data_IF_749984642418
#
_entry.id   IF_749984642418
#
_cell.length_a   1.000
_cell.length_b   1.000
_cell.length_c   1.000
_cell.angle_alpha   90.00
_cell.angle_beta   90.00
_cell.angle_gamma   90.00
#
_symmetry.space_group_name_H-M   'P 1'
#
loop_
_entity.id
_entity.type
_entity.pdbx_description
1 polymer ?
#
# COMPACT_ATOMS: atom_id res chain seq x y z
N UNK A 1 29.85 64.49 26.11
CA UNK A 1 30.94 64.48 25.55
C UNK A 1 31.48 66.29 26.45
N UNK A 2 32.18 66.04 27.13
CA UNK A 2 32.78 67.20 27.81
C UNK A 2 33.50 68.24 26.99
N UNK A 3 33.22 69.82 27.02
CA UNK A 3 33.87 70.52 26.66
C UNK A 3 34.73 71.29 27.19
N UNK A 4 36.27 70.92 27.06
CA UNK A 4 37.20 71.31 27.80
C UNK A 4 37.91 71.90 27.20
N UNK A 5 38.91 73.28 27.74
CA UNK A 5 39.65 73.83 26.52
C UNK A 5 40.60 74.04 27.66
N UNK A 6 40.92 73.61 28.48
CA UNK A 6 42.16 73.04 29.33
C UNK A 6 42.64 72.12 28.14
N UNK A 7 44.37 72.59 28.20
CA UNK A 7 45.07 72.01 27.26
C UNK A 7 45.63 71.59 25.67
N UNK A 8 44.41 72.80 25.15
CA UNK A 8 43.93 73.21 23.83
C UNK A 8 45.34 74.06 23.13
N UNK A 9 46.25 74.04 22.40
CA UNK A 9 47.13 74.97 21.67
C UNK A 9 46.78 76.26 21.62
N UNK A 10 47.15 77.22 22.25
CA UNK A 10 47.03 78.90 21.69
C UNK A 10 45.77 79.17 21.99
N UNK A 11 44.49 78.87 22.56
CA UNK A 11 43.07 79.13 22.89
C UNK A 11 43.02 80.30 23.70
N UNK A 12 43.93 80.31 24.77
CA UNK A 12 44.05 81.52 25.94
C UNK A 12 44.85 82.71 24.69
N UNK A 13 45.31 82.39 24.11
CA UNK A 13 46.20 83.63 23.26
C UNK A 13 45.31 83.99 22.39
N UNK A 14 44.43 83.26 22.18
CA UNK A 14 43.34 84.27 20.79
C UNK A 14 43.67 83.49 19.53
N UNK A 15 44.37 82.49 19.64
CA UNK A 15 44.40 81.56 18.55
C UNK A 15 43.47 80.45 18.37
N UNK A 16 42.70 80.54 18.18
CA UNK A 16 41.31 79.34 18.35
C UNK A 16 41.61 78.29 17.17
N UNK A 17 42.46 78.31 16.09
CA UNK A 17 42.71 77.46 14.84
C UNK A 17 42.84 75.64 15.68
N UNK A 18 42.97 75.68 16.79
CA UNK A 18 43.40 74.16 17.49
C UNK A 18 41.69 73.95 17.53
N UNK A 19 40.40 74.75 17.83
CA UNK A 19 39.13 74.31 18.03
C UNK A 19 38.40 74.31 16.92
N UNK A 20 39.13 74.74 15.60
CA UNK A 20 38.32 75.47 14.25
C UNK A 20 38.66 74.12 13.35
N UNK A 21 37.31 73.90 13.11
CA UNK A 21 37.57 73.01 11.85
C UNK A 21 38.30 73.83 10.47
N UNK A 22 39.34 72.65 9.86
CA UNK A 22 39.81 72.80 8.82
C UNK A 22 38.97 73.17 7.43
N UNK A 23 39.03 74.51 6.69
CA UNK A 23 38.49 74.61 5.81
C UNK A 23 38.63 74.10 4.52
N UNK A 24 38.97 73.17 4.64
CA UNK A 24 38.70 71.98 3.34
C UNK A 24 38.32 70.69 4.18
N UNK A 25 37.35 70.13 3.78
CA UNK A 25 36.69 69.14 4.96
C UNK A 25 37.26 67.47 4.07
N UNK A 26 37.87 67.11 5.49
CA UNK A 26 38.10 65.93 4.90
C UNK A 26 37.36 64.87 4.23
N UNK A 27 37.82 63.73 3.46
CA UNK A 27 36.75 62.35 3.00
C UNK A 27 36.55 61.98 4.10
N UNK A 28 34.87 61.37 4.11
CA UNK A 28 34.53 60.72 5.06
C UNK A 28 35.02 59.28 5.12
N UNK A 29 35.01 59.10 6.57
CA UNK A 29 35.80 57.62 6.75
C UNK A 29 34.94 56.70 6.68
N UNK A 30 35.24 55.36 5.99
CA UNK A 30 33.58 54.35 5.56
C UNK A 30 33.48 54.20 7.43
N UNK A 31 33.69 53.67 8.10
CA UNK A 31 33.42 53.66 9.79
C UNK A 31 31.86 54.44 9.86
N UNK A 32 32.39 56.06 9.54
CA UNK A 32 31.62 57.13 10.07
C UNK A 32 30.29 57.25 8.95
N UNK A 33 30.22 56.58 7.86
CA UNK A 33 29.21 56.71 6.24
C UNK A 33 27.94 56.26 7.11
N UNK A 34 27.98 55.60 7.99
CA UNK A 34 26.81 55.03 8.69
C UNK A 34 26.24 56.10 9.53
N UNK A 35 27.19 57.03 10.42
CA UNK A 35 26.53 57.44 11.33
C UNK A 35 26.16 59.45 10.23
N UNK A 36 26.87 59.98 9.18
CA UNK A 36 26.56 60.85 9.08
C UNK A 36 25.11 60.53 8.25
N UNK A 37 24.29 59.42 8.07
CA UNK A 37 23.06 59.14 7.31
C UNK A 37 22.19 60.17 8.01
N UNK A 38 21.57 60.75 6.82
CA UNK A 38 20.40 61.53 7.15
C UNK A 38 19.29 61.00 8.35
N UNK A 39 18.23 62.02 8.96
CA UNK A 39 17.18 60.93 9.81
C UNK A 39 16.18 60.94 8.46
N UNK A 40 16.17 61.13 7.64
CA UNK A 40 15.18 60.44 6.67
C UNK A 40 15.80 58.82 5.80
N UNK A 41 17.16 58.91 5.97
CA UNK A 41 17.30 57.89 5.20
C UNK A 41 17.74 56.68 6.17
N UNK A 42 17.37 56.81 7.42
CA UNK A 42 17.32 55.51 8.41
C UNK A 42 15.90 55.05 8.15
N UNK A 43 14.93 55.41 7.40
CA UNK A 43 13.49 54.68 7.34
C UNK A 43 13.15 54.72 8.18
N UNK A 44 11.35 53.86 8.14
CA UNK A 44 10.48 53.88 9.29
C UNK A 44 11.02 52.45 10.02
N UNK A 45 11.17 53.04 11.88
CA UNK A 45 11.39 52.03 12.67
C UNK A 45 10.61 50.46 12.03
N UNK A 46 11.42 49.58 11.97
CA UNK A 46 10.82 48.17 10.86
C UNK A 46 10.53 47.55 12.55
N UNK A 47 9.24 47.28 12.79
CA UNK A 47 8.36 46.60 13.97
C UNK A 47 8.44 45.04 13.56
N UNK A 48 9.61 44.60 13.95
CA UNK A 48 9.75 42.68 14.05
C UNK A 48 8.34 42.48 14.10
N UNK A 49 8.10 41.52 12.70
CA UNK A 49 6.52 40.61 12.32
C UNK A 49 6.80 40.03 13.29
N UNK A 50 5.80 40.53 14.67
CA UNK A 50 5.43 39.39 15.67
C UNK A 50 5.27 38.23 15.10
N UNK A 51 5.78 37.38 15.44
CA UNK A 51 5.31 36.02 14.88
C UNK A 51 3.70 35.53 16.09
N UNK A 52 2.45 35.81 15.59
CA UNK A 52 1.71 35.76 16.30
C UNK A 52 0.45 35.08 15.85
N UNK A 53 0.46 33.82 16.86
CA UNK A 53 -0.72 33.09 16.34
C UNK A 53 -2.09 33.31 16.03
N UNK A 54 -2.46 33.81 16.43
CA UNK A 54 -3.77 34.47 16.10
C UNK A 54 -4.06 35.80 15.12
N UNK A 55 -2.88 36.18 14.35
CA UNK A 55 -3.24 37.15 13.44
C UNK A 55 -2.43 36.18 11.92
N UNK A 56 -3.59 35.54 11.39
CA UNK A 56 -3.28 34.77 10.19
C UNK A 56 -3.48 36.42 9.10
N UNK A 57 -2.73 35.59 8.09
CA UNK A 57 -2.47 36.75 6.91
C UNK A 57 -3.89 36.80 6.17
N UNK A 58 -4.68 37.48 5.44
CA UNK A 58 -5.85 37.85 4.83
C UNK A 58 -5.65 37.25 3.76
N UNK A 59 -6.25 36.16 2.97
CA UNK A 59 -6.22 35.47 1.76
C UNK A 59 -7.09 36.25 1.06
N UNK A 60 -6.38 36.67 0.42
CA UNK A 60 -7.15 37.67 -0.72
C UNK A 60 -7.59 36.44 -2.17
N UNK A 61 -9.18 37.00 -2.75
CA UNK A 61 -10.00 36.21 -3.90
C UNK A 61 -8.90 36.02 -4.75
N UNK A 62 -8.24 34.87 -5.00
CA UNK A 62 -7.47 34.77 -5.93
C UNK A 62 -8.41 33.63 -6.94
N UNK A 63 -9.12 34.37 -8.08
CA UNK A 63 -9.45 33.61 -9.26
C UNK A 63 -8.47 32.58 -9.20
N UNK A 64 -8.80 31.33 -8.83
CA UNK A 64 -8.13 30.00 -9.55
C UNK A 64 -9.72 30.11 -10.96
N UNK A 65 -9.45 30.70 -11.77
CA UNK A 65 -9.47 30.77 -13.44
C UNK A 65 -9.03 29.36 -13.35
N UNK A 66 -10.50 28.52 -14.22
CA UNK A 66 -9.52 27.01 -14.86
C UNK A 66 -9.25 27.64 -16.33
N UNK A 67 -7.70 27.55 -16.17
CA UNK A 67 -6.55 27.74 -17.79
C UNK A 67 -7.22 27.36 -18.42
N UNK A 68 -8.30 28.46 -19.70
CA UNK A 68 -8.66 28.04 -20.51
C UNK A 68 -7.87 27.85 -21.12
N UNK A 69 -7.52 26.98 -22.39
CA UNK A 69 -6.53 26.75 -23.50
C UNK A 69 -6.38 27.79 -24.20
N UNK A 70 -5.27 28.88 -23.91
CA UNK A 70 -4.65 29.41 -24.29
C UNK A 70 -4.36 28.73 -26.03
N UNK A 71 -5.39 29.34 -27.26
CA UNK A 71 -4.91 29.02 -28.20
C UNK A 71 -4.80 30.56 -29.23
N UNK A 72 -4.26 30.87 -28.91
CA UNK A 72 -4.01 32.20 -29.02
C UNK A 72 -2.63 33.15 -29.92
N UNK A 73 -2.40 32.20 -30.99
CA UNK A 73 -0.59 32.26 -31.56
C UNK A 73 -1.47 32.67 -32.52
N UNK A 74 -1.10 33.48 -33.64
CA UNK A 74 -1.51 33.66 -34.59
C UNK A 74 -0.36 33.00 -35.77
N UNK A 75 0.75 32.65 -35.63
CA UNK A 75 1.87 31.71 -35.72
C UNK A 75 1.61 30.36 -35.59
N UNK A 76 0.78 29.47 -34.36
CA UNK A 76 0.66 28.13 -34.18
C UNK A 76 -0.56 27.61 -35.57
N UNK A 77 -1.15 28.54 -36.16
CA UNK A 77 -1.95 28.43 -37.34
C UNK A 77 -1.53 28.52 -38.85
N UNK A 78 -0.29 28.38 -38.96
CA UNK A 78 0.36 28.39 -40.45
C UNK A 78 0.86 27.66 -40.16
N UNK A 79 1.73 26.55 -39.68
CA UNK A 79 2.35 25.12 -39.51
C UNK A 79 1.55 24.42 -39.49
N UNK A 80 0.37 24.56 -39.73
CA UNK A 80 -0.33 23.12 -40.29
C UNK A 80 -0.33 22.59 -40.94
N UNK A 81 -0.44 23.30 -42.20
CA UNK A 81 -0.84 23.03 -43.85
C UNK A 81 0.60 22.66 -44.71
N UNK A 82 1.38 21.78 -44.00
CA UNK A 82 2.45 20.84 -44.57
C UNK A 82 2.69 19.34 -43.65
N UNK A 83 1.76 19.02 -43.45
CA UNK A 83 1.75 17.54 -42.91
C UNK A 83 1.12 16.93 -44.46
N UNK A 84 1.75 15.45 -44.21
CA UNK A 84 1.56 14.83 -45.38
C UNK A 84 -0.23 14.21 -45.00
N UNK A 85 -1.25 14.00 -46.11
CA UNK A 85 -2.36 13.33 -45.54
C UNK A 85 -2.16 12.07 -44.59
N UNK A 86 -2.68 12.63 -43.16
CA UNK A 86 -2.54 11.19 -42.66
C UNK A 86 -3.55 10.26 -43.08
N UNK A 87 -3.22 9.07 -43.24
CA UNK A 87 -3.85 8.36 -43.28
C UNK A 87 -5.14 8.55 -42.47
N UNK A 88 -6.23 7.90 -42.94
CA UNK A 88 -7.29 7.80 -41.95
C UNK A 88 -7.09 7.09 -41.01
N UNK A 89 -7.15 8.05 -39.33
CA UNK A 89 -6.91 7.05 -38.07
C UNK A 89 -8.20 5.70 -37.93
N UNK A 90 -7.80 4.98 -37.50
CA UNK A 90 -8.58 4.21 -37.35
C UNK A 90 -9.02 4.34 -36.41
N UNK A 91 -10.54 3.73 -35.88
CA UNK A 91 -11.42 4.10 -34.83
C UNK A 91 -10.60 3.54 -33.74
N UNK A 92 -10.99 4.67 -32.64
CA UNK A 92 -10.27 4.71 -31.37
C UNK A 92 -10.27 3.23 -30.30
N UNK A 93 -11.40 2.52 -31.00
CA UNK A 93 -11.97 1.28 -30.71
C UNK A 93 -10.90 0.45 -31.17
N UNK A 94 -10.74 0.29 -32.08
CA UNK A 94 -10.57 -0.53 -33.14
C UNK A 94 -9.53 -1.01 -32.70
N UNK A 95 -9.38 -2.92 -32.70
CA UNK A 95 -8.09 -3.81 -31.35
C UNK A 95 -6.40 -3.00 -32.40
N UNK A 96 -6.24 -2.44 -33.27
CA UNK A 96 -5.11 -2.29 -33.79
C UNK A 96 -4.59 -0.53 -32.82
N UNK A 97 -5.71 -0.08 -32.45
CA UNK A 97 -5.45 1.16 -32.27
C UNK A 97 -5.09 0.77 -30.31
N UNK A 98 -6.28 -0.36 -30.04
CA UNK A 98 -5.97 -0.58 -28.72
C UNK A 98 -4.40 -1.35 -28.28
N UNK A 99 -4.13 -2.18 -29.25
CA UNK A 99 -2.71 -3.09 -29.12
C UNK A 99 -1.80 -2.10 -29.25
N UNK A 100 -1.68 -0.74 -30.19
CA UNK A 100 -0.75 0.16 -30.17
C UNK A 100 -0.54 1.29 -29.09
N UNK A 101 -1.73 1.60 -28.67
CA UNK A 101 -1.59 2.52 -27.22
C UNK A 101 -1.49 1.22 -25.94
N UNK A 102 -1.37 0.17 -26.06
CA UNK A 102 -1.21 -0.71 -25.03
C UNK A 102 0.80 -1.03 -25.08
N UNK A 103 1.24 -1.25 -25.98
CA UNK A 103 2.45 -1.27 -26.41
C UNK A 103 3.07 0.16 -26.01
N UNK A 104 2.44 1.56 -26.46
CA UNK A 104 3.19 2.68 -25.97
C UNK A 104 3.04 3.14 -24.69
N UNK A 105 2.26 2.26 -23.77
CA UNK A 105 1.94 2.44 -22.23
C UNK A 105 3.38 2.05 -21.58
N UNK A 106 3.64 0.68 -21.83
CA UNK A 106 4.72 -0.14 -21.57
C UNK A 106 6.41 0.79 -21.93
N UNK A 107 6.60 1.04 -23.21
CA UNK A 107 7.63 1.93 -23.68
C UNK A 107 7.75 3.24 -22.79
N UNK A 108 6.80 3.55 -22.54
CA UNK A 108 6.87 4.91 -21.83
C UNK A 108 7.11 4.48 -20.22
N UNK A 109 6.38 3.81 -19.79
CA UNK A 109 6.85 3.79 -18.11
C UNK A 109 8.34 3.14 -18.21
N UNK A 110 9.26 1.94 -19.46
CA UNK A 110 10.18 1.72 -19.12
C UNK A 110 10.98 2.83 -19.28
N UNK A 111 11.01 3.90 -20.28
CA UNK A 111 11.65 5.31 -20.33
C UNK A 111 11.43 5.89 -19.20
N UNK A 112 10.39 6.18 -18.26
CA UNK A 112 10.37 6.84 -17.22
C UNK A 112 10.88 6.23 -16.18
N UNK A 113 11.05 4.71 -15.69
CA UNK A 113 11.85 4.12 -14.96
C UNK A 113 13.86 4.50 -15.24
N UNK A 114 13.88 4.67 -16.21
CA UNK A 114 15.20 4.82 -16.89
C UNK A 114 15.47 6.51 -16.64
N UNK A 115 15.07 7.31 -17.06
CA UNK A 115 14.87 9.13 -16.60
C UNK A 115 13.70 9.21 -15.81
N UNK A 116 13.91 9.14 -14.45
CA UNK A 116 12.86 9.34 -13.52
C UNK A 116 12.89 11.09 -13.60
N UNK A 117 13.56 11.76 -14.34
CA UNK A 117 13.49 13.54 -14.10
C UNK A 117 12.53 13.95 -15.10
N UNK A 118 11.75 12.52 -15.74
CA UNK A 118 11.38 13.04 -17.01
C UNK A 118 10.06 13.10 -16.50
N UNK A 119 9.30 12.24 -15.42
CA UNK A 119 8.36 11.96 -14.66
C UNK A 119 7.89 13.55 -13.67
N UNK A 120 6.94 13.85 -14.29
CA UNK A 120 6.25 15.00 -14.00
C UNK A 120 5.12 15.31 -12.99
N UNK A 121 4.76 15.94 -11.55
CA UNK A 121 3.42 15.78 -11.31
C UNK A 121 2.42 16.41 -12.14
N UNK A 122 1.06 15.50 -12.63
CA UNK A 122 -0.03 16.20 -13.76
C UNK A 122 -0.36 17.73 -13.56
N UNK A 123 -0.60 17.93 -11.88
CA UNK A 123 -0.47 19.60 -11.32
C UNK A 123 0.53 20.11 -11.11
N UNK A 124 1.44 19.62 -9.96
CA UNK A 124 2.20 20.38 -9.34
C UNK A 124 3.36 19.63 -10.24
N UNK A 125 3.71 20.86 -11.43
CA UNK A 125 5.63 20.33 -11.98
C UNK A 125 6.34 20.46 -11.75
N UNK A 126 6.44 21.47 -10.48
CA UNK A 126 7.79 21.75 -9.73
C UNK A 126 8.36 20.14 -8.50
N UNK A 127 7.03 19.64 -8.75
CA UNK A 127 7.85 17.70 -7.56
C UNK A 127 8.26 17.32 -8.69
N UNK A 128 9.16 16.67 -8.11
CA UNK A 128 10.18 15.57 -8.43
C UNK A 128 9.75 14.00 -7.74
N UNK A 129 9.89 13.45 -8.25
CA UNK A 129 9.62 12.23 -8.15
C UNK A 129 10.70 11.45 -7.50
N UNK A 130 10.19 11.07 -6.14
CA UNK A 130 11.11 10.28 -5.51
C UNK A 130 11.82 8.60 -5.14
N UNK A 131 10.00 8.33 -5.49
CA UNK A 131 10.63 6.59 -6.06
C UNK A 131 9.61 6.06 -6.52
N UNK A 132 10.22 4.98 -7.66
CA UNK A 132 8.93 4.52 -8.53
C UNK A 132 9.49 3.02 -8.67
N UNK A 133 8.25 2.26 -8.15
CA UNK A 133 8.36 0.51 -8.19
C UNK A 133 7.38 0.05 -9.70
N UNK A 134 8.20 -0.84 -10.29
CA UNK A 134 7.03 -1.68 -11.69
C UNK A 134 6.39 -2.29 -10.76
N UNK A 135 4.66 -2.44 -11.24
CA UNK A 135 3.86 -3.35 -10.64
C UNK A 135 4.04 -4.29 -11.82
N UNK A 136 3.98 -5.33 -11.05
CA UNK A 136 4.37 -6.78 -12.12
C UNK A 136 3.09 -7.90 -11.55
N UNK A 137 3.07 -8.40 -12.47
CA UNK A 137 2.81 -10.23 -11.82
C UNK A 137 3.06 -10.94 -11.49
N UNK A 138 3.05 -11.88 -10.47
CA UNK A 138 4.06 -12.73 -10.35
C UNK A 138 3.40 -14.43 -10.42
N UNK A 139 4.12 -14.60 -11.46
CA UNK A 139 3.16 -15.73 -12.45
C UNK A 139 3.68 -17.16 -11.68
N UNK A 140 4.65 -16.96 -11.17
CA UNK A 140 5.69 -18.17 -10.75
C UNK A 140 4.67 -18.91 -9.24
N UNK A 141 4.02 -18.00 -8.54
CA UNK A 141 3.46 -17.30 -7.25
C UNK A 141 2.52 -18.20 -7.24
N UNK A 142 1.43 -18.67 -8.31
CA UNK A 142 0.22 -19.11 -8.25
C UNK A 142 0.37 -20.35 -7.39
N UNK A 143 -1.38 -20.50 -6.48
CA UNK A 143 -1.06 -22.14 -5.65
C UNK A 143 -1.37 -22.36 -6.45
N UNK A 144 -1.89 -23.67 -6.47
CA UNK A 144 -2.44 -25.24 -7.14
C UNK A 144 -4.33 -24.68 -7.43
N UNK A 145 -4.39 -23.83 -7.20
CA UNK A 145 -5.78 -23.75 -7.42
C UNK A 145 -5.82 -21.84 -7.93
N UNK A 146 -4.84 -21.82 -8.10
CA UNK A 146 -4.30 -20.27 -9.68
C UNK A 146 -5.18 -19.09 -8.47
N UNK A 147 -5.39 -18.75 -7.35
CA UNK A 147 -5.68 -17.96 -6.59
C UNK A 147 -5.72 -17.81 -5.08
N UNK A 148 -5.50 -16.99 -4.23
CA UNK A 148 -5.32 -16.66 -3.19
C UNK A 148 -7.07 -16.59 -2.60
N UNK A 149 -7.18 -16.80 -1.32
CA UNK A 149 -8.25 -16.56 -0.22
C UNK A 149 -7.96 -15.33 0.77
N UNK A 150 -8.98 -14.17 0.98
CA UNK A 150 -8.66 -13.26 1.94
C UNK A 150 -9.67 -13.69 3.07
N UNK A 151 -9.03 -13.80 4.22
CA UNK A 151 -10.06 -14.31 5.69
C UNK A 151 -9.88 -12.79 6.43
N UNK A 152 -11.08 -12.18 6.70
CA UNK A 152 -11.05 -10.74 7.41
C UNK A 152 -11.83 -11.42 8.78
N UNK A 153 -11.03 -11.23 9.62
CA UNK A 153 -11.55 -11.06 11.54
C UNK A 153 -12.74 -9.64 11.72
N UNK A 154 -13.84 -9.97 12.07
CA UNK A 154 -14.76 -8.86 12.42
C UNK A 154 -13.91 -8.32 14.12
N UNK A 155 -13.40 -9.15 14.44
CA UNK A 155 -13.28 -8.85 15.97
C UNK A 155 -11.43 -9.53 16.05
N UNK A 156 -10.62 -9.13 16.55
CA UNK A 156 -9.18 -9.59 16.71
C UNK A 156 -8.73 -10.94 17.46
N UNK A 157 -8.57 -11.86 16.80
CA UNK A 157 -8.51 -13.39 17.14
C UNK A 157 -7.86 -13.21 18.26
N UNK A 158 -6.71 -12.87 18.56
CA UNK A 158 -5.98 -12.95 19.84
C UNK A 158 -6.44 -11.77 21.29
N UNK A 159 -5.73 -12.50 22.19
CA UNK A 159 -5.66 -11.16 23.66
C UNK A 159 -5.24 -9.98 22.88
N UNK A 160 -6.12 -8.44 23.32
CA UNK A 160 -5.28 -7.51 23.00
C UNK A 160 -3.74 -7.27 23.34
N UNK A 161 -2.75 -6.78 22.80
CA UNK A 161 -1.67 -6.20 23.56
C UNK A 161 -0.86 -4.95 22.95
N UNK A 162 -0.04 -4.39 23.16
CA UNK A 162 0.46 -3.44 22.54
C UNK A 162 1.10 -3.87 21.83
N UNK A 163 1.73 -5.24 21.33
CA UNK A 163 2.26 -5.72 20.41
C UNK A 163 1.53 -6.10 19.38
N UNK A 164 1.97 -6.28 17.88
CA UNK A 164 1.17 -7.32 16.68
C UNK A 164 1.57 -9.01 17.28
N UNK A 165 1.07 -9.53 17.17
CA UNK A 165 0.87 -11.14 17.41
C UNK A 165 1.98 -11.70 15.94
N UNK A 166 2.86 -12.23 16.12
CA UNK A 166 3.86 -12.41 15.05
C UNK A 166 2.94 -13.63 14.15
N UNK A 167 2.77 -14.88 15.27
CA UNK A 167 2.06 -16.16 15.05
C UNK A 167 0.74 -15.86 13.91
N UNK A 168 -0.11 -14.74 14.00
CA UNK A 168 -1.36 -14.54 13.11
C UNK A 168 -0.70 -14.63 11.40
N UNK A 169 0.65 -14.67 11.15
CA UNK A 169 1.17 -14.40 10.14
C UNK A 169 1.20 -15.56 9.71
N UNK A 170 0.77 -17.21 10.17
CA UNK A 170 1.27 -18.29 9.10
C UNK A 170 -0.28 -19.12 10.31
N UNK A 171 -1.37 -18.36 10.61
CA UNK A 171 -2.61 -18.90 11.14
C UNK A 171 -3.29 -19.99 10.66
N UNK A 172 -4.46 -20.92 10.51
CA UNK A 172 -4.56 -22.25 9.90
C UNK A 172 -5.69 -21.88 9.80
N UNK A 173 -7.03 -22.17 9.10
CA UNK A 173 -8.25 -21.78 8.87
C UNK A 173 -8.49 -23.57 9.06
N UNK A 174 -9.34 -24.29 9.45
CA UNK A 174 -9.68 -25.92 9.01
C UNK A 174 -11.34 -25.53 8.98
N UNK A 175 -11.20 -25.72 7.33
CA UNK A 175 -13.09 -25.83 7.30
C UNK A 175 -14.27 -26.58 8.57
N UNK A 176 -15.03 -26.29 8.70
CA UNK A 176 -16.03 -27.23 9.74
C UNK A 176 -16.58 -27.83 8.83
N UNK A 177 -17.12 -28.93 8.49
CA UNK A 177 -17.83 -29.85 7.90
C UNK A 177 -19.27 -29.52 7.83
N UNK A 178 -20.27 -29.15 6.79
CA UNK A 178 -21.79 -29.57 7.33
C UNK A 178 -21.91 -30.65 7.80
N UNK A 179 -23.43 -30.34 9.18
CA UNK A 179 -24.34 -31.48 9.46
C UNK A 179 -24.64 -31.97 8.19
N UNK A 180 -25.15 -33.30 7.95
CA UNK A 180 -26.23 -33.82 6.90
C UNK A 180 -27.17 -33.36 6.76
N UNK A 181 -27.93 -32.86 8.08
CA UNK A 181 -29.22 -32.04 7.95
C UNK A 181 -29.01 -30.59 6.83
N UNK A 182 -27.73 -30.13 7.81
CA UNK A 182 -27.49 -28.22 7.24
C UNK A 182 -26.94 -28.50 5.39
N UNK A 183 -26.48 -30.14 5.19
CA UNK A 183 -26.62 -30.19 3.99
C UNK A 183 -27.69 -30.56 3.09
N UNK A 184 -28.61 -31.12 3.46
CA UNK A 184 -29.77 -31.36 2.72
C UNK A 184 -30.80 -30.44 2.31
N UNK A 185 -30.61 -29.11 4.02
CA UNK A 185 -31.42 -27.78 3.91
C UNK A 185 -30.90 -27.35 2.59
N UNK A 186 -29.47 -26.76 2.69
CA UNK A 186 -28.73 -26.26 1.01
C UNK A 186 -29.24 -26.85 -0.04
N UNK A 187 -29.04 -28.04 0.01
CA UNK A 187 -29.23 -28.79 -1.38
C UNK A 187 -31.21 -28.57 -1.98
N UNK A 188 -31.95 -28.60 -0.96
CA UNK A 188 -33.10 -28.17 -1.31
C UNK A 188 -33.59 -26.89 -1.59
N UNK A 189 -32.48 -25.78 -0.67
CA UNK A 189 -32.42 -24.21 -1.13
C UNK A 189 -32.14 -24.19 -2.64
N UNK A 190 -30.66 -24.84 -3.17
CA UNK A 190 -30.49 -25.17 -4.56
C UNK A 190 -31.57 -25.64 -5.42
N UNK A 191 -32.13 -25.96 -5.15
CA UNK A 191 -33.04 -26.81 -5.90
C UNK A 191 -33.95 -25.49 -6.65
N UNK A 192 -34.73 -25.33 -4.87
CA UNK A 192 -35.68 -24.25 -5.20
C UNK A 192 -35.39 -23.18 -5.65
N UNK A 193 -33.77 -22.52 -5.77
CA UNK A 193 -33.49 -21.29 -6.07
C UNK A 193 -33.84 -21.59 -8.26
N UNK A 194 -33.13 -23.23 -8.11
CA UNK A 194 -33.19 -23.16 -9.77
C UNK A 194 -34.27 -23.37 -10.47
N UNK A 195 -35.49 -23.94 -9.45
CA UNK A 195 -36.83 -23.76 -10.25
C UNK A 195 -37.20 -22.65 -9.89
N UNK A 196 -36.81 -21.58 -9.06
CA UNK A 196 -37.79 -20.49 -9.12
C UNK A 196 -36.65 -19.41 -9.01
N UNK A 197 -35.67 -18.59 -9.56
CA UNK A 197 -34.73 -17.91 -9.29
C UNK A 197 -35.36 -16.87 -8.71
N UNK A 198 -36.83 -15.95 -9.10
CA UNK A 198 -37.35 -15.00 -9.25
C UNK A 198 -37.80 -14.72 -7.45
N UNK A 199 -38.33 -15.92 -6.86
CA UNK A 199 -39.02 -16.12 -5.65
C UNK A 199 -37.81 -16.19 -4.79
N UNK A 200 -37.17 -17.42 -5.31
CA UNK A 200 -36.11 -17.82 -4.29
C UNK A 200 -34.74 -17.01 -4.21
N UNK A 201 -33.94 -16.58 -3.27
CA UNK A 201 -32.81 -16.21 -3.90
C UNK A 201 -31.54 -17.25 -3.45
N UNK A 202 -30.39 -16.95 -4.40
CA UNK A 202 -29.36 -17.71 -4.25
C UNK A 202 -28.65 -18.48 -3.04
N UNK A 203 -29.22 -19.43 -2.30
CA UNK A 203 -28.78 -20.04 -1.16
C UNK A 203 -26.55 -19.48 -0.95
N UNK A 204 -26.44 -19.08 0.13
CA UNK A 204 -25.01 -18.65 0.39
C UNK A 204 -24.30 -19.76 0.97
N UNK A 205 -22.93 -19.95 -0.01
CA UNK A 205 -22.32 -21.43 0.52
C UNK A 205 -21.21 -21.15 1.90
N UNK A 206 -22.05 -20.55 2.85
CA UNK A 206 -21.11 -19.77 3.88
C UNK A 206 -20.54 -21.38 4.24
N UNK A 207 -19.03 -21.49 4.77
CA UNK A 207 -18.03 -22.18 4.84
C UNK A 207 -17.96 -21.30 7.06
N UNK A 208 -17.57 -22.56 7.47
CA UNK A 208 -17.45 -22.17 9.33
C UNK A 208 -16.11 -22.55 9.18
N UNK A 209 -15.33 -21.90 10.19
CA UNK A 209 -13.53 -22.79 10.37
C UNK A 209 -13.32 -22.76 11.74
N UNK A 210 -12.72 -23.40 12.06
CA UNK A 210 -11.99 -23.77 13.06
C UNK A 210 -10.53 -22.87 12.72
N UNK A 211 -10.41 -21.95 13.62
CA UNK A 211 -8.67 -21.26 13.96
C UNK A 211 -7.94 -21.78 14.43
N UNK A 212 -6.81 -22.30 14.02
CA UNK A 212 -5.49 -22.57 14.72
C UNK A 212 -4.46 -21.30 15.26
N UNK A 213 -3.29 -21.16 15.70
CA UNK A 213 -2.24 -20.71 15.79
C UNK A 213 -0.77 -21.48 16.55
N UNK A 214 0.27 -21.15 15.95
CA UNK A 214 1.79 -21.96 16.86
C UNK A 214 1.61 -21.53 18.50
N UNK A 215 1.86 -22.48 18.79
CA UNK A 215 1.89 -22.75 20.57
C UNK A 215 2.81 -20.91 20.78
N UNK A 216 3.50 -20.58 20.42
CA UNK A 216 4.86 -19.84 20.40
C UNK A 216 4.83 -18.87 19.57
N UNK A 217 5.41 -17.75 19.84
CA UNK A 217 5.73 -16.47 17.97
C UNK A 217 6.83 -17.14 18.23
N UNK A 218 8.00 -17.96 18.31
CA UNK A 218 9.36 -18.72 18.07
C UNK A 218 9.06 -19.78 17.21
N UNK A 219 7.63 -20.47 17.32
CA UNK A 219 7.41 -21.66 16.76
C UNK A 219 6.87 -21.44 15.01
N UNK A 220 5.87 -20.25 15.55
CA UNK A 220 5.61 -19.35 14.24
C UNK A 220 6.66 -19.33 13.50
N UNK A 221 7.53 -18.74 14.17
CA UNK A 221 9.23 -18.29 13.39
C UNK A 221 9.23 -19.18 12.43
N UNK A 222 9.36 -20.56 12.96
CA UNK A 222 10.27 -21.60 12.73
C UNK A 222 9.36 -22.79 11.63
N UNK A 223 7.94 -22.22 11.83
CA UNK A 223 7.20 -22.81 10.56
C UNK A 223 7.25 -21.57 9.74
N UNK A 224 7.38 -20.33 9.55
CA UNK A 224 7.38 -19.70 8.45
C UNK A 224 8.86 -19.60 7.41
N UNK A 225 10.19 -20.40 8.34
CA UNK A 225 11.02 -20.81 7.56
C UNK A 225 11.56 -21.64 7.15
N UNK A 226 10.14 -22.56 7.00
CA UNK A 226 10.39 -23.76 6.16
C UNK A 226 9.54 -23.39 4.77
N UNK A 227 9.11 -22.18 4.68
CA UNK A 227 8.26 -22.03 3.49
C UNK A 227 9.60 -20.68 2.48
N UNK A 228 10.23 -20.19 3.52
CA UNK A 228 11.49 -18.77 2.74
C UNK A 228 12.44 -19.75 2.25
N UNK A 229 12.20 -19.67 0.73
CA UNK A 229 12.54 -20.36 -0.28
C UNK A 229 14.10 -19.53 -0.18
N UNK A 230 14.50 -18.24 -0.06
CA UNK A 230 15.82 -17.68 -0.06
C UNK A 230 15.99 -18.13 1.65
N UNK A 231 16.07 -19.39 2.24
CA UNK A 231 16.75 -19.38 3.69
C UNK A 231 17.47 -20.57 3.20
N UNK A 232 18.29 -20.62 3.10
CA UNK A 232 19.55 -21.93 2.77
C UNK A 232 19.13 -22.77 3.57
N UNK A 233 18.77 -22.69 4.96
CA UNK A 233 18.41 -24.01 5.94
C UNK A 233 16.67 -24.10 6.07
N UNK A 234 16.11 -23.78 5.03
CA UNK A 234 14.59 -23.63 5.46
C UNK A 234 14.36 -25.80 5.31
N UNK A 235 15.29 -26.21 4.99
CA UNK A 235 15.07 -27.82 4.85
C UNK A 235 15.41 -28.52 5.93
N UNK A 236 15.57 -27.71 6.75
CA UNK A 236 16.50 -28.35 8.46
C UNK A 236 15.86 -28.81 9.11
N UNK A 237 15.67 -30.49 9.34
CA UNK A 237 14.79 -31.38 10.26
C UNK A 237 14.36 -30.22 11.56
N UNK A 238 15.26 -29.25 11.83
CA UNK A 238 15.48 -28.79 13.36
C UNK A 238 14.75 -27.70 13.66
N UNK A 239 14.46 -27.53 12.50
CA UNK A 239 12.96 -26.29 12.48
C UNK A 239 12.26 -26.84 13.23
N UNK A 240 11.80 -27.97 12.84
CA UNK A 240 10.30 -28.86 14.04
C UNK A 240 10.61 -28.65 15.11
N UNK A 241 9.54 -28.46 15.90
CA UNK A 241 9.56 -27.75 17.62
C UNK A 241 9.20 -29.12 17.82
N UNK A 242 8.42 -30.58 17.43
CA UNK A 242 8.08 -31.10 18.23
C UNK A 242 8.40 -32.50 17.29
N UNK A 243 8.56 -33.91 18.13
CA UNK A 243 8.99 -35.01 16.94
C UNK A 243 7.89 -35.74 17.45
N UNK A 244 7.30 -36.91 16.89
CA UNK A 244 6.27 -37.49 16.68
C UNK A 244 6.88 -39.29 16.13
N UNK A 245 6.35 -40.04 15.77
CA UNK A 245 5.95 -41.67 15.44
C UNK A 245 6.55 -41.36 13.99
N UNK A 246 5.85 -40.49 13.41
CA UNK A 246 5.97 -40.09 11.66
C UNK A 246 6.64 -39.50 11.77
N UNK A 247 7.70 -38.27 12.31
CA UNK A 247 8.84 -37.67 11.76
C UNK A 247 8.85 -36.14 12.94
N UNK A 248 9.62 -35.41 12.33
CA UNK A 248 9.02 -33.73 13.23
C UNK A 248 7.70 -32.88 12.66
N UNK A 249 7.66 -32.43 13.13
CA UNK A 249 6.32 -31.68 13.55
C UNK A 249 5.88 -30.17 14.34
N UNK A 250 5.24 -29.59 13.67
CA UNK A 250 4.62 -28.03 14.40
C UNK A 250 3.47 -28.53 14.98
N UNK A 251 2.79 -27.91 16.10
CA UNK A 251 1.95 -28.03 16.84
C UNK A 251 1.24 -26.35 17.06
N UNK A 252 -0.26 -26.55 16.34
CA UNK A 252 -1.36 -25.28 16.33
C UNK A 252 -2.12 -26.12 17.16
N UNK A 253 -2.49 -24.97 18.19
CA UNK A 253 -3.44 -25.13 19.37
C UNK A 253 -4.70 -24.29 18.68
N UNK A 254 -5.94 -24.85 18.91
CA UNK A 254 -7.18 -24.49 18.25
C UNK A 254 -7.26 -23.02 19.73
N UNK A 255 -7.68 -22.10 18.75
CA UNK A 255 -7.95 -20.82 19.22
C UNK A 255 -9.89 -20.50 19.65
N UNK A 256 -10.19 -20.69 18.46
CA UNK A 256 -11.75 -21.00 18.34
C UNK A 256 -12.11 -21.32 17.48
N UNK A 257 -13.79 -21.77 17.22
CA UNK A 257 -14.69 -21.42 15.88
C UNK A 257 -15.26 -20.24 15.19
N UNK A 258 -15.45 -19.89 14.11
CA UNK A 258 -15.69 -18.91 13.32
C UNK A 258 -16.86 -19.21 12.56
N UNK A 259 -17.66 -18.11 12.81
CA UNK A 259 -18.66 -18.57 11.15
C UNK A 259 -18.62 -17.44 10.10
N UNK A 260 -18.77 -17.85 9.18
CA UNK A 260 -18.59 -16.14 7.90
C UNK A 260 -19.77 -16.11 7.83
N UNK A 261 -19.97 -14.34 8.25
CA UNK A 261 -20.80 -13.44 8.27
C UNK A 261 -20.77 -12.87 6.67
N UNK A 262 -20.15 -12.61 5.77
CA UNK A 262 -20.43 -12.25 3.97
C UNK A 262 -19.27 -13.30 3.74
N UNK A 263 -19.71 -13.51 2.67
CA UNK A 263 -18.75 -14.18 1.31
C UNK A 263 -18.68 -13.59 0.16
N UNK A 264 -17.58 -13.59 -0.78
CA UNK A 264 -17.68 -13.09 -2.31
C UNK A 264 -16.79 -13.92 -2.79
N UNK A 265 -17.61 -14.71 -3.71
CA UNK A 265 -16.49 -15.78 -4.75
C UNK A 265 -16.59 -14.57 -6.18
N UNK A 266 -15.28 -15.44 -6.90
CA UNK A 266 -14.88 -14.52 -7.52
C UNK A 266 -14.25 -15.92 -8.87
N UNK A 267 -14.62 -15.67 -10.34
CA UNK A 267 -14.31 -17.20 -10.83
C UNK A 267 -12.69 -16.76 -11.69
N UNK A 268 -11.94 -17.61 -12.13
CA UNK A 268 -10.53 -17.45 -12.32
C UNK A 268 -10.68 -16.17 -14.07
N UNK A 269 -11.97 -16.12 -14.41
CA UNK A 269 -11.32 -14.79 -15.06
C UNK A 269 -11.56 -13.64 -14.56
N UNK A 270 -12.85 -13.07 -13.77
CA UNK A 270 -12.90 -12.24 -13.07
C UNK A 270 -12.21 -11.80 -11.78
N UNK A 271 -11.10 -13.25 -10.95
CA UNK A 271 -10.33 -12.69 -9.23
C UNK A 271 -9.34 -11.81 -9.58
N UNK A 272 -9.15 -10.67 -10.63
CA UNK A 272 -8.79 -9.34 -10.50
C UNK A 272 -9.26 -7.91 -10.17
N UNK A 273 -10.83 -8.31 -10.26
CA UNK A 273 -11.99 -7.67 -10.54
C UNK A 273 -12.45 -6.33 -9.37
N UNK A 274 -12.55 -7.05 -8.16
CA UNK A 274 -12.49 -6.58 -7.16
C UNK A 274 -11.43 -6.41 -5.68
N UNK A 275 -10.45 -7.06 -5.71
CA UNK A 275 -9.40 -7.31 -5.00
C UNK A 275 -7.65 -7.92 -5.18
N UNK A 276 -6.82 -6.81 -5.01
CA UNK A 276 -5.25 -7.97 -5.13
C UNK A 276 -4.64 -7.23 -4.24
N UNK A 277 -3.65 -8.72 -3.42
CA UNK A 277 -2.88 -8.49 -2.81
C UNK A 277 -1.43 -7.60 -3.15
N UNK A 278 -0.82 -7.21 -2.45
CA UNK A 278 0.52 -6.26 -3.22
C UNK A 278 1.62 -6.85 -2.06
N UNK A 279 2.74 -7.16 -2.84
CA UNK A 279 4.01 -7.89 -2.09
C UNK A 279 4.80 -6.31 -3.02
N UNK A 280 5.86 -6.10 -1.76
CA UNK A 280 6.81 -5.47 -2.44
C UNK A 280 8.02 -5.94 -1.68
N UNK A 281 8.58 -6.08 -3.59
CA UNK A 281 10.36 -6.59 -3.06
C UNK A 281 11.27 -5.64 -3.37
N UNK A 282 11.73 -5.46 -2.52
CA UNK A 282 13.38 -4.60 -2.64
C UNK A 282 14.76 -5.35 -3.28
N UNK A 283 15.99 -4.70 -3.40
CA UNK A 283 16.50 -5.45 -4.96
C UNK A 283 17.64 -6.06 -3.77
N UNK A 284 17.11 -6.60 -2.25
CA UNK A 284 17.68 -7.04 -1.48
C UNK A 284 17.40 -8.55 -1.91
N UNK A 285 16.22 -8.98 -1.87
CA UNK A 285 15.65 -10.09 -1.98
C UNK A 285 15.07 -10.95 -3.56
N UNK A 286 15.11 -11.67 -3.65
CA UNK A 286 14.95 -12.69 -4.78
C UNK A 286 13.22 -12.28 -5.16
N UNK A 287 13.48 -12.91 -6.61
CA UNK A 287 13.87 -11.95 -7.47
C UNK A 287 14.57 -10.69 -7.68
N UNK A 288 15.89 -10.50 -7.41
CA UNK A 288 16.68 -8.99 -6.71
C UNK A 288 16.00 -7.79 -8.07
N UNK A 289 15.24 -7.43 -7.73
CA UNK A 289 14.72 -6.25 -8.99
C UNK A 289 13.53 -6.13 -8.07
N UNK A 290 13.87 -4.91 -7.72
CA UNK A 290 12.95 -3.81 -6.90
C UNK A 290 11.23 -3.69 -7.22
N UNK A 291 10.09 -4.11 -7.28
CA UNK A 291 8.74 -4.19 -7.82
C UNK A 291 8.09 -4.76 -6.71
N UNK A 292 6.94 -4.23 -7.21
CA UNK A 292 5.48 -4.75 -6.39
C UNK A 292 4.72 -5.63 -7.45
N UNK A 293 4.67 -6.81 -6.98
CA UNK A 293 3.95 -8.24 -7.20
C UNK A 293 2.10 -7.52 -6.97
N UNK A 294 1.87 -8.15 -8.09
CA UNK A 294 0.34 -8.62 -7.40
C UNK A 294 -0.13 -9.82 -7.56
N UNK A 295 -0.96 -10.43 -7.12
CA UNK A 295 -2.01 -12.15 -6.45
C UNK A 295 -3.26 -11.44 -6.41
N UNK A 296 -4.02 -12.19 -7.36
CA UNK A 296 -5.45 -12.15 -7.66
C UNK A 296 -6.21 -13.03 -6.47
N UNK A 297 -7.41 -12.42 -6.05
CA UNK A 297 -7.64 -13.23 -4.93
C UNK A 297 -9.70 -13.70 -5.58
N UNK A 298 -9.26 -14.97 -5.41
CA UNK A 298 -10.94 -15.75 -5.87
C UNK A 298 -11.68 -15.99 -4.81
N UNK A 299 -11.58 -15.60 -3.66
CA UNK A 299 -12.67 -15.70 -2.26
C UNK A 299 -12.61 -14.61 -1.56
N UNK A 300 -13.38 -14.03 -0.69
CA UNK A 300 -12.89 -13.15 0.13
C UNK A 300 -14.29 -13.28 1.03
N UNK A 301 -13.60 -13.69 2.57
CA UNK A 301 -15.07 -13.75 3.83
C UNK A 301 -14.23 -12.96 4.67
N UNK A 302 -15.72 -12.36 5.23
CA UNK A 302 -15.88 -11.71 6.57
C UNK A 302 -15.69 -12.80 7.75
N UNK A 303 -15.68 -13.15 8.89
CA UNK A 303 -15.99 -13.89 9.61
C UNK A 303 -15.89 -13.11 11.25
N UNK A 304 -17.03 -14.37 11.88
CA UNK A 304 -17.14 -13.22 13.37
C UNK A 304 -16.81 -14.38 14.28
N UNK A 305 -16.61 -14.77 15.54
CA UNK A 305 -16.46 -16.04 16.55
C UNK A 305 -17.58 -16.48 17.02
N UNK A 306 -18.01 -17.55 16.53
CA UNK A 306 -19.35 -18.23 16.78
C UNK A 306 -19.48 -18.42 18.24
N UNK A 307 -20.92 -17.84 18.54
CA UNK A 307 -21.31 -17.61 19.67
C UNK A 307 -22.49 -18.95 20.17
N UNK A 308 -23.20 -19.42 18.69
CA UNK A 308 -25.03 -19.99 19.30
C UNK A 308 -24.67 -21.24 19.51
N UNK A 309 -23.54 -21.67 18.01
CA UNK A 309 -23.42 -23.42 18.93
C UNK A 309 -22.70 -23.51 20.25
N UNK A 310 -21.62 -22.85 20.88
CA UNK A 310 -21.12 -22.94 21.73
C UNK A 310 -22.32 -22.82 23.14
N UNK A 311 -23.04 -22.05 23.30
CA UNK A 311 -24.49 -21.97 24.32
C UNK A 311 -25.18 -22.87 24.10
N UNK A 312 -25.56 -23.47 23.08
CA UNK A 312 -26.20 -24.87 23.05
C UNK A 312 -25.82 -25.99 23.89
N UNK A 313 -24.52 -26.44 23.45
CA UNK A 313 -23.17 -26.96 24.15
C UNK A 313 -23.54 -26.74 25.59
N UNK A 314 -23.35 -25.48 26.08
CA UNK A 314 -22.91 -25.28 27.37
C UNK A 314 -24.29 -25.50 28.37
N UNK A 315 -25.30 -24.75 27.70
CA UNK A 315 -26.71 -24.57 28.75
C UNK A 315 -26.96 -25.79 29.04
N UNK A 316 -27.19 -26.47 27.53
CA UNK A 316 -28.87 -27.29 27.61
C UNK A 316 -28.59 -29.24 27.27
N UNK A 317 -27.17 -29.42 27.32
CA UNK A 317 -26.54 -30.58 27.49
C UNK A 317 -26.91 -31.83 26.11
N UNK A 318 -27.68 -30.96 25.12
CA UNK A 318 -28.52 -31.21 23.91
C UNK A 318 -27.29 -31.69 22.75
N UNK A 319 -26.10 -32.66 23.01
CA UNK A 319 -25.18 -32.99 22.48
C UNK A 319 -25.00 -34.34 22.17
N UNK A 320 -26.18 -34.98 21.65
CA UNK A 320 -26.48 -36.59 21.77
C UNK A 320 -26.47 -37.46 20.51
N UNK A 321 -26.36 -36.71 19.33
CA UNK A 321 -26.45 -36.75 18.42
C UNK A 321 -25.28 -37.15 16.67
N UNK A 322 -24.80 -35.91 16.85
CA UNK A 322 -23.55 -35.51 16.23
C UNK A 322 -21.89 -35.02 16.66
N UNK A 323 -21.65 -35.91 17.01
CA UNK A 323 -20.61 -35.41 17.92
C UNK A 323 -19.05 -35.11 16.37
N UNK A 324 -19.23 -33.85 16.06
CA UNK A 324 -18.28 -33.26 14.97
C UNK A 324 -17.22 -33.11 16.51
N UNK A 325 -15.93 -34.13 16.16
CA UNK A 325 -15.16 -34.14 17.33
C UNK A 325 -14.07 -32.82 17.27
N UNK A 326 -14.49 -32.00 17.71
CA UNK A 326 -13.27 -30.68 18.03
C UNK A 326 -11.89 -30.83 18.23
N UNK A 327 -11.10 -30.45 16.95
CA UNK A 327 -9.73 -30.76 17.38
C UNK A 327 -9.49 -30.07 17.90
N UNK A 328 -8.76 -30.13 19.11
CA UNK A 328 -8.05 -29.17 19.47
C UNK A 328 -6.55 -28.74 19.45
N UNK A 329 -5.86 -29.87 18.68
CA UNK A 329 -4.62 -29.18 18.30
C UNK A 329 -4.14 -30.35 16.49
N UNK A 330 -3.72 -29.55 15.71
CA UNK A 330 -3.04 -29.97 14.83
C UNK A 330 -1.60 -30.26 14.77
N UNK A 331 -0.72 -31.36 14.17
CA UNK A 331 0.14 -32.12 14.29
C UNK A 331 0.83 -31.28 12.86
N UNK A 332 1.63 -30.97 12.27
CA UNK A 332 1.49 -30.69 10.69
C UNK A 332 3.31 -30.60 10.13
N UNK A 333 3.33 -31.34 9.67
CA UNK A 333 4.37 -31.42 8.38
C UNK A 333 4.77 -30.50 6.96
N UNK A 334 5.53 -30.10 6.74
CA UNK A 334 5.86 -29.44 5.77
C UNK A 334 6.35 -30.48 4.83
N UNK A 335 5.59 -30.12 3.60
CA UNK A 335 5.96 -31.06 1.94
C UNK A 335 6.03 -30.39 1.21
N UNK A 336 7.23 -30.68 0.55
CA UNK A 336 6.93 -30.51 -1.00
C UNK A 336 6.09 -30.44 -2.07
N UNK A 337 5.34 -29.29 -2.88
CA UNK A 337 4.53 -29.61 -3.55
C UNK A 337 4.57 -30.75 -4.55
N UNK A 338 3.50 -31.72 -4.61
CA UNK A 338 3.54 -33.16 -5.61
C UNK A 338 3.69 -32.93 -7.02
N UNK A 339 4.20 -33.87 -8.45
CA UNK A 339 4.29 -33.47 -9.30
C UNK A 339 2.83 -32.86 -10.14
N UNK A 340 1.73 -33.19 -9.27
CA UNK A 340 -0.15 -33.03 -9.90
C UNK A 340 -0.10 -31.48 -9.34
N UNK A 341 0.75 -31.32 -8.31
CA UNK A 341 0.02 -30.14 -7.78
C UNK A 341 1.61 -28.92 -8.82
N UNK A 342 2.11 -28.99 -9.08
CA UNK A 342 3.10 -28.34 -9.57
C UNK A 342 3.14 -28.06 -11.01
N UNK A 343 2.12 -29.55 -11.88
CA UNK A 343 1.38 -28.86 -12.85
C UNK A 343 0.41 -27.76 -12.77
N UNK A 344 -0.67 -28.18 -11.71
CA UNK A 344 -1.35 -26.88 -11.99
C UNK A 344 -1.16 -25.79 -11.77
N UNK A 345 0.01 -25.79 -10.79
CA UNK A 345 0.55 -24.15 -10.56
C UNK A 345 1.19 -23.71 -11.92
N UNK A 346 2.03 -24.67 -12.80
CA UNK A 346 2.45 -24.47 -14.36
C UNK A 346 1.23 -23.55 -15.01
N UNK A 347 0.46 -24.48 -15.16
CA UNK A 347 -0.40 -24.11 -16.01
C UNK A 347 -1.71 -22.84 -15.66
N UNK A 348 -1.85 -22.43 -14.35
CA UNK A 348 -1.92 -21.12 -14.35
C UNK A 348 -0.86 -20.02 -14.61
N UNK A 349 0.00 -20.45 -13.90
CA UNK A 349 1.09 -19.80 -14.53
C UNK A 349 1.23 -19.12 -16.29
N UNK A 350 0.64 -20.32 -17.06
CA UNK A 350 0.39 -20.16 -18.49
C UNK A 350 -0.76 -19.69 -18.74
N UNK A 351 -1.72 -19.60 -17.86
CA UNK A 351 -3.35 -19.37 -18.43
C UNK A 351 -3.77 -18.64 -17.30
N UNK A 352 -3.09 -17.46 -16.69
CA UNK A 352 -4.04 -16.70 -15.61
C UNK A 352 -5.11 -16.32 -15.17
N UNK A 353 -5.62 -16.69 -16.39
CA UNK A 353 -7.48 -16.25 -16.28
C UNK A 353 -7.87 -17.37 -16.68
N UNK A 354 -7.69 -18.43 -16.73
CA UNK A 354 -8.52 -20.30 -16.55
C UNK A 354 -8.17 -20.33 -18.29
N UNK A 355 -8.38 -21.67 -18.20
CA UNK A 355 -8.81 -22.23 -19.18
C UNK A 355 -10.27 -22.49 -19.73
N UNK A 356 -10.71 -23.04 -21.14
CA UNK A 356 -11.58 -23.39 -21.31
C UNK A 356 -11.89 -24.84 -21.33
N UNK A 357 -12.28 -25.31 -19.70
CA UNK A 357 -12.35 -26.65 -19.73
C UNK A 357 -13.62 -26.78 -21.16
N UNK A 358 -13.27 -27.76 -21.92
CA UNK A 358 -14.64 -28.66 -22.82
C UNK A 358 -15.10 -29.15 -21.52
N UNK A 359 -16.42 -28.76 -21.67
CA UNK A 359 -17.47 -29.44 -20.74
C UNK A 359 -17.74 -30.84 -20.83
#
# INVERSE_FOLDING_TARGET
>A
MPLDLVGMPGVFDGDERSIQASSQPPPVHPHDRALLRPIAALGKPKVPEANVSFLRRTEYISSLMPKRLEANHPRALLAKNRRPAKRPEAAADSPQVIKRKIDKSFEIAEQDLKDPKRVKHPSKKHLKLVDAAPLLPDLDAFPDSGAYVTIKFLTNPVSSSNEYDTRLRSGLFRPIDRTAAEEAALEAAMEAYTQDPVNNPKPANLMNYDFYLGQTRADADRFRRKFDVDDPGHDDEDLYTHKGDAGGHFQFNRIRAYETAQETELDHPTKYEDEIILAVNDDDAYPKQKAVYYYPIMQKSTIRPQRTKNIARTNYGLAEDDEVQVVDQLELTVEDPTEEMRGAMKMYAEHPLGWDQEE
#
